data_IF_645096727010
#
_entry.id   IF_645096727010
#
_cell.length_a   1.000
_cell.length_b   1.000
_cell.length_c   1.000
_cell.angle_alpha   90.00
_cell.angle_beta   90.00
_cell.angle_gamma   90.00
#
_symmetry.space_group_name_H-M   'P 1'
#
loop_
_entity.id
_entity.type
_entity.pdbx_description
1 polymer ?
#
# COMPACT_ATOMS: atom_id res chain seq x y z
N UNK A 1 -14.72 -23.54 -25.76
CA UNK A 1 -15.14 -23.54 -24.67
C UNK A 1 -13.75 -22.58 -23.69
N UNK A 2 -13.70 -21.43 -24.05
CA UNK A 2 -12.69 -20.71 -24.05
C UNK A 2 -12.66 -20.03 -22.47
N UNK A 3 -12.08 -20.79 -21.87
CA UNK A 3 -12.39 -20.31 -20.10
C UNK A 3 -11.01 -20.50 -19.28
N UNK A 4 -10.97 -18.89 -18.60
CA UNK A 4 -9.64 -18.91 -17.88
C UNK A 4 -8.19 -18.55 -18.24
N UNK A 5 -7.95 -17.51 -19.02
CA UNK A 5 -7.11 -16.93 -18.69
C UNK A 5 -6.45 -15.67 -17.88
N UNK A 6 -7.88 -15.36 -17.97
CA UNK A 6 -8.09 -13.61 -17.42
C UNK A 6 -8.34 -14.05 -15.64
N UNK A 7 -8.88 -15.27 -15.62
CA UNK A 7 -8.77 -15.48 -14.11
C UNK A 7 -7.87 -15.38 -13.10
N UNK A 8 -6.75 -16.18 -13.38
CA UNK A 8 -5.57 -16.47 -13.22
C UNK A 8 -4.37 -14.93 -13.11
N UNK A 9 -4.48 -14.24 -13.84
CA UNK A 9 -3.99 -12.86 -14.34
C UNK A 9 -4.96 -11.95 -13.14
N UNK A 10 -6.12 -12.13 -12.95
CA UNK A 10 -6.88 -11.60 -11.68
C UNK A 10 -6.53 -11.47 -10.18
N UNK A 11 -6.31 -13.41 -9.68
CA UNK A 11 -5.97 -13.42 -8.71
C UNK A 11 -4.40 -13.37 -8.37
N UNK A 12 -3.16 -13.10 -9.23
CA UNK A 12 -2.19 -12.82 -9.12
C UNK A 12 -1.96 -11.24 -8.83
N UNK A 13 -3.31 -10.68 -9.55
CA UNK A 13 -3.54 -8.99 -8.95
C UNK A 13 -3.65 -8.99 -7.72
N UNK A 14 -4.59 -9.73 -7.25
CA UNK A 14 -5.16 -9.26 -5.67
C UNK A 14 -3.78 -9.72 -4.89
N UNK A 15 -3.35 -11.14 -5.11
CA UNK A 15 -2.14 -11.60 -4.51
C UNK A 15 -1.16 -10.08 -3.96
N UNK A 16 -0.85 -9.86 -5.11
CA UNK A 16 0.10 -8.91 -5.28
C UNK A 16 -0.53 -7.64 -4.82
N UNK A 17 -1.31 -7.28 -4.57
CA UNK A 17 -1.88 -5.83 -3.85
C UNK A 17 -1.86 -6.30 -2.15
N UNK A 18 -1.77 -7.70 -2.08
CA UNK A 18 -2.26 -8.12 -0.42
C UNK A 18 -0.42 -7.96 0.02
N UNK A 19 0.70 -8.81 -0.95
CA UNK A 19 1.65 -8.14 -0.55
C UNK A 19 2.42 -6.55 -0.35
N UNK A 20 2.22 -5.99 -1.29
CA UNK A 20 2.24 -4.54 -1.04
C UNK A 20 1.88 -4.03 0.34
N UNK A 21 0.44 -4.48 0.50
CA UNK A 21 -0.30 -3.95 2.18
C UNK A 21 1.02 -4.63 2.62
N UNK A 22 1.25 -5.85 3.23
CA UNK A 22 1.98 -6.10 4.27
C UNK A 22 3.38 -5.96 3.99
N UNK A 23 4.35 -5.23 3.06
CA UNK A 23 5.26 -4.21 2.94
C UNK A 23 5.05 -2.75 3.30
N UNK A 24 4.15 -2.66 3.48
CA UNK A 24 3.66 -1.29 3.32
C UNK A 24 3.95 -1.08 5.05
N UNK A 25 2.74 -2.09 5.66
CA UNK A 25 2.68 -2.24 7.27
C UNK A 25 4.23 -2.30 8.05
N UNK A 26 5.00 -3.44 7.34
CA UNK A 26 6.17 -3.74 7.62
C UNK A 26 7.28 -2.38 7.73
N UNK A 27 7.48 -1.83 6.33
CA UNK A 27 8.15 -0.08 6.35
C UNK A 27 7.65 0.44 7.62
N UNK A 28 6.40 0.86 7.71
CA UNK A 28 6.15 1.63 8.95
C UNK A 28 6.22 1.33 10.40
N UNK A 29 6.18 0.08 10.46
CA UNK A 29 6.82 -0.81 11.25
C UNK A 29 8.28 -0.36 11.99
N UNK A 30 8.88 -0.97 11.38
CA UNK A 30 10.57 -1.14 11.21
C UNK A 30 11.02 0.39 11.29
N UNK A 31 10.26 1.19 11.26
CA UNK A 31 10.81 3.06 11.53
C UNK A 31 10.14 3.34 12.82
N UNK A 32 9.10 2.68 13.75
CA UNK A 32 8.56 2.88 15.02
C UNK A 32 6.93 3.76 14.66
N UNK A 33 6.71 3.36 13.91
CA UNK A 33 5.33 4.41 13.23
C UNK A 33 4.45 4.01 13.43
N UNK A 34 3.22 4.57 13.35
CA UNK A 34 1.63 3.62 12.96
C UNK A 34 1.47 3.74 12.45
N UNK A 35 0.47 3.49 11.34
CA UNK A 35 -0.19 2.95 9.96
C UNK A 35 -1.63 3.58 10.53
N UNK A 36 -2.57 4.41 9.72
CA UNK A 36 -4.20 4.62 9.45
C UNK A 36 -4.51 4.50 8.31
N UNK A 37 -5.49 3.87 7.57
CA UNK A 37 -6.00 3.89 6.46
C UNK A 37 -7.37 3.90 7.13
N UNK A 38 -8.01 5.47 5.71
CA UNK A 38 -9.36 5.71 5.90
C UNK A 38 -9.90 6.30 4.75
N UNK A 39 -10.90 5.58 4.39
CA UNK A 39 -11.70 6.46 3.10
C UNK A 39 -10.73 6.67 1.80
N UNK A 40 -10.30 5.27 1.91
CA UNK A 40 -8.83 5.53 0.97
C UNK A 40 -7.89 6.47 1.02
N UNK A 41 -7.56 6.83 2.02
CA UNK A 41 -6.14 7.49 2.55
C UNK A 41 -5.49 7.10 3.19
N UNK A 42 -4.04 7.04 3.45
CA UNK A 42 -3.00 6.14 3.91
C UNK A 42 -2.69 7.36 5.14
N UNK A 43 -2.32 7.02 6.72
CA UNK A 43 -2.11 8.48 7.52
C UNK A 43 -0.82 7.71 7.94
N UNK A 44 0.32 8.19 8.12
CA UNK A 44 1.49 7.67 8.80
C UNK A 44 1.35 8.30 10.00
N UNK A 45 1.34 7.85 11.69
CA UNK A 45 1.52 8.52 12.71
C UNK A 45 2.84 8.51 13.37
N UNK A 46 3.17 9.92 13.05
CA UNK A 46 5.08 9.86 13.53
C UNK A 46 4.94 10.86 14.40
N UNK A 47 5.62 10.79 15.76
CA UNK A 47 5.74 11.26 16.95
C UNK A 47 4.82 12.02 17.32
N UNK A 48 3.41 11.45 17.44
CA UNK A 48 2.17 11.95 17.54
C UNK A 48 1.69 13.17 16.37
N UNK A 49 2.35 13.33 15.48
CA UNK A 49 1.97 13.82 14.41
C UNK A 49 1.72 12.85 13.84
N UNK A 50 0.34 13.48 13.02
CA UNK A 50 -0.49 12.38 11.79
C UNK A 50 -0.23 13.00 10.42
N UNK A 51 0.70 12.43 9.09
CA UNK A 51 1.10 12.40 8.36
C UNK A 51 -0.01 12.30 7.06
N UNK A 52 -0.21 12.82 6.32
CA UNK A 52 -1.88 12.64 5.09
C UNK A 52 -0.28 11.60 4.07
N UNK A 53 -0.65 10.44 3.93
CA UNK A 53 0.04 10.28 2.63
C UNK A 53 -0.63 10.18 1.49
N UNK A 54 -0.67 11.45 0.34
CA UNK A 54 -1.27 11.74 -0.45
C UNK A 54 -2.09 10.44 -1.40
N UNK A 55 -2.92 10.70 -1.37
CA UNK A 55 -4.83 9.70 -1.84
C UNK A 55 -3.94 9.05 -3.33
N UNK A 56 -4.48 8.00 -3.24
CA UNK A 56 -3.47 7.04 -4.70
C UNK A 56 -4.81 7.48 -5.50
N UNK A 57 -4.29 7.13 -6.54
CA UNK A 57 -5.27 7.65 -7.75
C UNK A 57 -5.68 6.69 -8.38
N UNK A 58 -5.81 5.29 -8.37
CA UNK A 58 -6.32 4.33 -8.21
C UNK A 58 -6.45 3.11 -7.05
N UNK A 59 -7.57 3.02 -7.15
CA UNK A 59 -7.98 1.33 -6.19
C UNK A 59 -7.93 0.62 -6.19
N UNK A 60 -7.78 0.21 -7.44
CA UNK A 60 -7.09 -1.11 -8.05
C UNK A 60 -5.65 -1.13 -7.81
N UNK A 61 -4.63 -0.19 -7.27
CA UNK A 61 -2.60 -0.05 -6.68
C UNK A 61 -2.88 0.51 -5.94
N UNK A 62 -4.43 0.39 -5.02
CA UNK A 62 -3.77 1.08 -3.77
C UNK A 62 -2.43 1.16 -2.73
N UNK A 63 -2.22 -0.22 -2.43
CA UNK A 63 -1.73 -0.58 -1.79
C UNK A 63 0.41 -0.54 -2.08
N UNK A 64 0.49 -0.71 -3.86
CA UNK A 64 1.19 -0.44 -4.53
C UNK A 64 1.64 1.10 -4.55
N UNK A 65 0.84 2.06 -5.06
CA UNK A 65 0.88 3.39 -4.51
C UNK A 65 1.08 3.89 -3.24
N UNK A 66 0.55 3.11 -2.48
CA UNK A 66 1.56 3.62 -1.50
C UNK A 66 2.48 3.06 -1.12
N UNK A 67 2.82 1.71 -0.86
CA UNK A 67 4.55 1.56 -0.79
C UNK A 67 5.51 1.98 -1.73
N UNK A 68 5.13 2.55 -3.14
CA UNK A 68 6.03 3.76 -3.64
C UNK A 68 6.20 5.05 -2.81
N UNK A 69 5.21 5.48 -2.41
CA UNK A 69 5.08 6.66 -0.95
C UNK A 69 5.75 6.62 -0.23
N UNK A 70 5.35 5.47 0.48
CA UNK A 70 6.40 5.10 1.56
C UNK A 70 7.49 5.04 1.68
N UNK A 71 8.42 4.60 0.44
CA UNK A 71 9.56 4.21 0.09
C UNK A 71 10.46 5.91 -0.46
N UNK A 72 9.45 6.66 -0.73
CA UNK A 72 9.82 8.46 -0.78
C UNK A 72 10.00 8.65 0.86
N UNK A 73 9.10 8.71 1.13
CA UNK A 73 8.93 9.06 2.74
C UNK A 73 9.92 8.79 3.48
N UNK A 74 10.14 7.47 3.43
CA UNK A 74 11.10 7.28 4.30
C UNK A 74 12.69 6.93 3.81
N UNK A 75 12.87 7.28 2.54
CA UNK A 75 14.47 7.91 1.94
C UNK A 75 14.42 5.52 1.73
N UNK A 76 13.45 5.20 1.51
CA UNK A 76 14.29 3.74 1.02
C UNK A 76 14.20 3.31 -0.81
N UNK A 77 15.36 3.54 -0.91
CA UNK A 77 16.18 3.37 -2.45
C UNK A 77 15.37 1.53 -2.65
#
# INVERSE_FOLDING_TARGET
MKRRFSIKKAEWSVERENHYKQYCFNIVFNFGDKMKTNDRTVYIIKNEEEIELEKPLNPKTFWYETWLKLKVFYQLD
#
